data_IF_095358359323
#
_entry.id   IF_095358359323
#
_cell.length_a   1.000
_cell.length_b   1.000
_cell.length_c   1.000
_cell.angle_alpha   90.00
_cell.angle_beta   90.00
_cell.angle_gamma   90.00
#
_symmetry.space_group_name_H-M   'P 1'
#
loop_
_entity.id
_entity.type
_entity.pdbx_description
1 polymer ?
#
# COMPACT_ATOMS: atom_id res chain seq x y z
N UNK A 1 -6.65 -2.65 17.28
CA UNK A 1 -6.07 -3.50 16.40
C UNK A 1 -6.20 -3.64 15.28
N UNK A 2 -5.53 -4.14 14.65
CA UNK A 2 -5.38 -4.07 13.20
C UNK A 2 -6.42 -5.31 12.14
N UNK A 3 -6.92 -4.58 11.10
CA UNK A 3 -7.88 -6.11 10.29
C UNK A 3 -7.02 -5.96 9.13
N UNK A 4 -6.09 -5.41 8.92
CA UNK A 4 -4.74 -5.98 7.50
C UNK A 4 -4.39 -7.13 8.02
N UNK A 5 -3.71 -7.74 7.18
CA UNK A 5 -3.28 -9.05 6.49
C UNK A 5 -1.59 -8.62 6.85
N UNK A 6 -0.84 -9.22 8.31
CA UNK A 6 0.44 -9.17 8.29
C UNK A 6 1.28 -9.99 6.66
N UNK A 7 2.64 -9.38 6.95
CA UNK A 7 3.14 -9.95 5.56
C UNK A 7 4.92 -10.08 5.90
N UNK A 8 5.23 -10.80 4.96
CA UNK A 8 6.36 -11.81 5.79
C UNK A 8 7.83 -10.49 4.85
N UNK A 9 8.62 -9.96 5.45
CA UNK A 9 9.43 -8.96 4.82
C UNK A 9 11.15 -9.35 5.30
N UNK A 10 11.95 -8.61 4.83
CA UNK A 10 13.12 -8.62 4.73
C UNK A 10 13.97 -9.79 4.01
N UNK A 11 15.40 -10.07 3.78
CA UNK A 11 16.37 -11.40 3.39
C UNK A 11 17.22 -11.30 4.38
N UNK A 12 18.21 -12.57 3.89
CA UNK A 12 19.52 -13.21 5.45
C UNK A 12 19.42 -12.90 6.48
N UNK A 13 19.70 -12.27 7.75
CA UNK A 13 19.30 -12.25 9.00
C UNK A 13 18.04 -11.76 9.40
N UNK A 14 17.82 -10.35 8.84
CA UNK A 14 17.18 -9.33 8.97
C UNK A 14 15.51 -9.55 8.62
N UNK A 15 14.92 -10.49 9.31
CA UNK A 15 13.42 -11.14 8.58
C UNK A 15 12.36 -10.16 9.83
N UNK A 16 11.54 -9.74 8.75
CA UNK A 16 10.47 -9.50 9.78
C UNK A 16 8.94 -9.95 9.59
N UNK A 17 7.92 -9.59 10.66
CA UNK A 17 6.91 -9.60 9.87
C UNK A 17 6.45 -8.01 10.31
N UNK A 18 5.46 -7.23 9.07
CA UNK A 18 5.08 -6.26 8.77
C UNK A 18 3.82 -6.47 8.96
N UNK A 19 3.24 -5.30 9.48
CA UNK A 19 1.77 -4.94 9.59
C UNK A 19 1.42 -3.45 10.39
N UNK A 20 0.46 -2.77 9.17
CA UNK A 20 -0.32 -1.88 10.11
C UNK A 20 -1.34 -2.22 11.05
N UNK A 21 -1.02 -0.64 12.06
CA UNK A 21 -1.74 -0.70 13.35
C UNK A 21 -2.87 -0.54 12.75
N UNK A 22 -4.52 -0.41 14.18
CA UNK A 22 -5.57 0.25 13.85
C UNK A 22 -5.22 1.46 14.30
N UNK A 23 -4.35 2.68 14.41
CA UNK A 23 -5.06 4.19 14.89
C UNK A 23 -5.82 4.99 13.67
N UNK A 24 -6.12 5.60 14.45
CA UNK A 24 -6.60 6.59 13.08
C UNK A 24 -5.88 7.55 12.19
N UNK A 25 -4.65 7.45 12.55
CA UNK A 25 -3.29 7.74 11.75
C UNK A 25 -2.52 6.53 11.84
N UNK A 26 -2.25 6.17 10.88
CA UNK A 26 -1.63 3.91 11.67
C UNK A 26 -0.20 4.53 11.30
N UNK A 27 0.55 3.85 11.70
CA UNK A 27 1.80 3.26 11.43
C UNK A 27 2.36 2.11 10.83
N UNK A 28 3.08 2.04 10.48
CA UNK A 28 3.42 0.74 9.55
C UNK A 28 4.93 -0.50 10.75
N UNK A 29 4.25 -1.04 11.44
CA UNK A 29 5.32 -1.81 12.71
C UNK A 29 6.34 -3.23 11.94
N UNK A 30 7.15 -2.59 12.53
CA UNK A 30 7.86 -4.12 12.15
C UNK A 30 8.12 -4.77 13.51
N UNK A 31 8.13 -6.16 13.31
CA UNK A 31 8.53 -7.66 14.12
C UNK A 31 9.77 -8.84 13.88
N UNK A 32 10.73 -8.29 14.75
CA UNK A 32 11.46 -9.71 14.46
C UNK A 32 10.78 -10.62 14.16
N UNK A 33 11.14 -11.43 13.78
CA UNK A 33 10.03 -12.53 12.65
C UNK A 33 10.51 -13.69 13.34
N UNK A 34 11.97 -14.36 13.76
CA UNK A 34 12.89 -14.83 14.24
C UNK A 34 13.54 -14.72 16.04
N UNK A 35 14.43 -14.83 15.79
CA UNK A 35 15.28 -14.36 16.65
C UNK A 35 15.77 -13.17 17.42
N UNK A 36 15.58 -12.35 17.81
CA UNK A 36 15.52 -11.20 18.32
C UNK A 36 17.58 -10.95 18.17
N UNK A 37 17.65 -10.07 17.63
CA UNK A 37 19.04 -10.20 17.73
C UNK A 37 19.99 -9.66 18.95
N UNK A 38 21.01 -10.55 19.43
CA UNK A 38 21.74 -10.33 20.92
C UNK A 38 21.80 -8.43 21.24
N UNK A 39 22.45 -8.07 20.24
CA UNK A 39 22.75 -6.71 19.79
C UNK A 39 21.76 -5.87 19.68
N UNK A 40 19.97 -5.91 19.77
CA UNK A 40 19.57 -5.51 19.75
C UNK A 40 18.75 -4.83 20.78
N UNK A 41 18.85 -3.14 20.54
CA UNK A 41 18.38 -2.53 21.44
C UNK A 41 16.96 -1.94 21.14
N UNK A 42 16.18 -1.62 21.80
CA UNK A 42 14.84 -1.41 21.93
C UNK A 42 14.52 -0.01 21.43
N UNK A 43 13.44 0.17 20.36
CA UNK A 43 13.56 1.79 19.38
C UNK A 43 12.77 2.43 20.18
N UNK A 44 13.22 3.33 20.64
CA UNK A 44 12.25 4.83 21.34
C UNK A 44 11.08 4.84 21.35
N UNK A 45 10.32 4.70 22.58
CA UNK A 45 9.19 4.46 23.32
C UNK A 45 8.57 2.98 22.97
N UNK A 46 9.21 2.16 22.25
CA UNK A 46 8.43 0.88 22.41
C UNK A 46 9.21 -0.13 23.62
N UNK A 47 8.35 -0.93 23.88
CA UNK A 47 8.86 -1.50 25.85
C UNK A 47 9.16 -3.10 25.11
N UNK A 48 8.39 -3.69 24.13
CA UNK A 48 8.45 -4.98 23.26
C UNK A 48 9.59 -5.10 22.54
N UNK A 49 10.76 -5.96 22.93
CA UNK A 49 11.93 -5.99 22.27
C UNK A 49 11.67 -6.75 21.12
N UNK A 50 10.88 -7.17 20.54
CA UNK A 50 10.34 -7.73 19.41
C UNK A 50 9.90 -6.79 18.40
N UNK A 51 9.27 -5.63 18.59
CA UNK A 51 9.78 -4.19 17.82
C UNK A 51 10.48 -3.88 17.21
N UNK A 52 10.84 -3.92 15.86
CA UNK A 52 11.83 -3.19 15.06
C UNK A 52 11.85 -2.36 14.51
N UNK A 53 10.54 -2.08 14.01
CA UNK A 53 10.24 -0.64 13.97
C UNK A 53 9.09 -0.14 14.14
N UNK A 54 8.76 1.22 14.15
CA UNK A 54 7.56 1.25 14.15
C UNK A 54 7.53 3.19 13.23
N UNK A 55 7.08 3.44 12.49
CA UNK A 55 6.66 4.30 11.22
C UNK A 55 5.35 4.96 11.12
N UNK A 56 5.34 6.03 11.62
CA UNK A 56 3.87 7.14 11.43
C UNK A 56 3.59 6.92 9.27
N UNK A 57 2.37 6.53 9.35
CA UNK A 57 2.05 7.28 7.77
C UNK A 57 1.93 8.07 7.89
N UNK A 58 2.04 9.31 7.32
CA UNK A 58 1.74 10.82 6.91
C UNK A 58 1.50 11.11 5.22
N UNK A 59 1.82 10.53 4.22
CA UNK A 59 1.79 10.71 3.07
C UNK A 59 1.94 12.17 2.22
N UNK A 60 3.21 12.28 3.19
CA UNK A 60 3.47 13.69 2.91
C UNK A 60 2.49 14.65 3.36
N UNK A 61 1.62 14.89 3.93
CA UNK A 61 0.75 15.86 4.00
C UNK A 61 0.10 16.03 5.44
N UNK A 62 0.44 17.05 6.18
CA UNK A 62 0.27 17.51 7.37
C UNK A 62 -0.79 17.55 7.62
N UNK A 63 -2.20 17.61 6.88
CA UNK A 63 -3.63 17.55 6.75
C UNK A 63 -4.12 16.51 7.01
N UNK A 64 -3.66 15.39 6.73
CA UNK A 64 -4.35 14.01 6.79
C UNK A 64 -3.86 13.53 8.41
N UNK A 65 -5.31 13.64 9.18
CA UNK A 65 -4.94 13.56 10.37
C UNK A 65 -6.01 12.03 10.67
N UNK A 66 -6.40 11.44 9.68
CA UNK A 66 -6.61 9.90 9.50
C UNK A 66 -6.02 8.92 7.97
N UNK A 67 -5.23 8.23 8.72
CA UNK A 67 -5.01 7.17 7.11
C UNK A 67 -4.93 6.31 7.33
N UNK A 68 -5.53 5.46 6.57
CA UNK A 68 -5.54 3.81 6.75
C UNK A 68 -5.83 2.99 5.49
N UNK A 69 -5.34 1.65 5.63
CA UNK A 69 -5.73 1.60 4.87
C UNK A 69 -6.74 -0.48 5.16
N UNK A 70 -7.13 -0.64 4.09
CA UNK A 70 -8.22 -1.98 3.98
C UNK A 70 -7.07 -3.08 3.95
N UNK A 71 -5.82 -2.54 3.11
CA UNK A 71 -5.29 -3.55 2.17
C UNK A 71 -4.36 -4.01 2.76
N UNK A 72 -3.52 -5.37 2.86
CA UNK A 72 -2.40 -5.73 3.46
C UNK A 72 -1.00 -4.83 2.89
N UNK A 73 -0.13 -4.56 3.72
CA UNK A 73 1.53 -4.36 3.54
C UNK A 73 2.00 -4.94 2.11
N UNK A 74 2.35 -4.18 1.37
CA UNK A 74 2.89 -5.20 -0.10
C UNK A 74 4.01 -4.99 0.34
N UNK A 75 5.24 -6.00 0.28
CA UNK A 75 6.46 -6.33 0.66
C UNK A 75 6.97 -6.72 -0.72
N UNK A 76 8.39 -5.77 -0.78
CA UNK A 76 9.31 -6.37 -1.54
C UNK A 76 11.01 -6.19 -1.17
N UNK A 77 11.89 -6.80 -0.58
CA UNK A 77 13.10 -7.17 -0.24
C UNK A 77 13.45 -6.24 1.02
N UNK A 78 13.70 -5.43 1.37
CA UNK A 78 13.24 -4.44 2.62
C UNK A 78 12.58 -3.47 2.36
N UNK A 79 11.83 -3.20 1.93
CA UNK A 79 10.25 -2.14 1.21
C UNK A 79 9.44 -3.03 1.73
N UNK A 80 8.25 -2.01 2.41
CA UNK A 80 7.02 -2.29 3.02
C UNK A 80 6.38 -0.73 2.03
N UNK A 81 5.20 -1.15 2.22
CA UNK A 81 4.61 -0.15 1.10
C UNK A 81 2.93 -0.28 1.83
N UNK A 82 2.70 1.02 1.86
CA UNK A 82 0.97 0.96 2.19
C UNK A 82 0.17 2.28 1.45
N UNK A 83 -1.00 1.93 1.20
CA UNK A 83 -2.20 2.97 0.26
C UNK A 83 -2.52 3.50 1.56
N UNK A 84 -3.05 4.51 0.77
CA UNK A 84 -4.50 5.25 2.16
C UNK A 84 -5.55 4.99 1.37
N UNK A 85 -6.49 4.29 2.05
CA UNK A 85 -8.12 3.95 1.56
C UNK A 85 -8.97 4.91 2.31
N UNK A 86 -8.96 6.36 3.12
CA UNK A 86 -9.54 7.13 3.43
C UNK A 86 -9.97 8.31 2.40
N UNK A 87 -11.16 8.32 1.68
CA UNK A 87 -11.78 9.25 1.08
C UNK A 87 -11.87 10.61 1.59
N UNK A 88 -10.86 11.68 1.12
CA UNK A 88 -11.12 13.11 0.76
C UNK A 88 -12.16 13.73 1.34
N UNK A 89 -13.46 12.98 1.05
CA UNK A 89 -14.88 13.56 1.22
C UNK A 89 -16.10 12.27 2.03
N UNK A 90 -16.65 12.87 2.49
CA UNK A 90 -17.99 11.76 3.24
C UNK A 90 -19.05 12.61 2.83
N UNK A 91 -19.97 11.50 1.61
CA UNK A 91 -21.72 12.54 1.36
C UNK A 91 -21.87 13.01 2.73
N UNK A 92 -22.81 14.23 2.26
CA UNK A 92 -24.12 14.18 3.97
C UNK A 92 -25.08 12.70 3.78
N UNK A 93 -24.88 12.36 5.40
CA UNK A 93 -25.77 11.35 5.35
C UNK A 93 -25.18 10.09 5.47
N UNK A 94 -24.02 10.05 5.18
CA UNK A 94 -23.06 8.38 5.12
C UNK A 94 -22.77 8.32 6.40
N UNK A 95 -22.52 7.31 7.06
CA UNK A 95 -21.76 6.97 8.31
C UNK A 95 -20.42 6.99 7.99
N UNK A 96 -19.31 7.57 8.48
CA UNK A 96 -17.65 7.85 8.45
C UNK A 96 -17.59 6.39 8.01
N UNK A 97 -17.67 5.24 8.87
CA UNK A 97 -17.54 3.58 8.74
C UNK A 97 -17.71 3.39 7.01
N UNK A 98 -18.95 3.98 6.47
CA UNK A 98 -18.95 3.57 5.28
C UNK A 98 -17.74 4.66 4.30
N UNK A 99 -17.42 5.38 4.55
CA UNK A 99 -16.57 5.91 3.39
C UNK A 99 -15.16 5.03 2.89
N UNK A 100 -14.97 3.93 3.01
CA UNK A 100 -13.97 2.84 2.86
C UNK A 100 -14.87 1.80 1.55
N UNK A 101 -16.21 1.88 1.70
CA UNK A 101 -16.77 1.15 1.01
C UNK A 101 -17.62 2.32 -0.34
N UNK A 102 -17.41 3.95 -0.02
CA UNK A 102 -17.86 4.56 -1.38
C UNK A 102 -16.15 4.40 -1.84
N UNK A 103 -15.32 4.91 -1.66
CA UNK A 103 -13.93 4.42 -2.26
C UNK A 103 -13.86 2.91 -2.94
N UNK A 104 -14.24 2.11 -2.55
CA UNK A 104 -14.37 0.90 -3.28
C UNK A 104 -15.54 0.98 -4.55
N UNK A 105 -16.40 1.20 -4.55
CA UNK A 105 -17.15 1.75 -5.67
C UNK A 105 -16.66 2.70 -6.55
N UNK A 106 -16.95 3.90 -5.83
CA UNK A 106 -16.73 5.31 -6.46
C UNK A 106 -15.29 5.84 -6.77
N UNK A 107 -13.90 5.38 -6.11
CA UNK A 107 -12.55 5.99 -5.94
C UNK A 107 -11.92 5.96 -7.38
N UNK A 108 -12.34 6.41 -8.40
CA UNK A 108 -11.97 6.94 -9.92
C UNK A 108 -12.17 8.23 -9.87
N UNK A 109 -13.65 8.51 -8.76
CA UNK A 109 -14.02 9.57 -9.22
C UNK A 109 -13.40 10.66 -8.01
N UNK A 110 -12.61 12.25 -8.68
CA UNK A 110 -11.71 12.50 -7.97
C UNK A 110 -12.19 13.43 -6.80
N UNK A 111 -13.66 13.24 -6.12
CA UNK A 111 -14.61 13.59 -5.32
C UNK A 111 -14.09 12.89 -4.17
N UNK A 112 -13.60 11.61 -4.50
CA UNK A 112 -13.97 10.24 -3.49
C UNK A 112 -12.57 9.54 -3.54
N UNK A 113 -11.98 9.80 -4.57
CA UNK A 113 -10.59 9.01 -4.77
C UNK A 113 -9.58 9.46 -3.62
N UNK A 114 -9.09 8.11 -2.34
CA UNK A 114 -7.62 8.42 -1.67
C UNK A 114 -6.82 8.93 -2.95
N UNK A 115 -5.62 9.37 -2.35
CA UNK A 115 -4.70 9.91 -2.68
C UNK A 115 -3.60 9.14 -2.07
N UNK A 116 -2.37 8.90 -2.39
CA UNK A 116 -1.10 8.60 -1.53
C UNK A 116 -0.72 6.71 -1.22
N UNK A 117 0.14 7.01 -1.15
CA UNK A 117 1.25 5.81 -1.14
C UNK A 117 2.29 6.26 -0.60
N UNK A 118 2.81 5.48 0.25
CA UNK A 118 4.08 5.33 0.76
C UNK A 118 4.51 4.41 1.12
N UNK A 119 5.70 4.47 0.76
CA UNK A 119 7.35 3.26 1.12
C UNK A 119 7.93 3.47 2.02
N UNK A 120 8.16 2.60 3.09
CA UNK A 120 9.10 2.51 3.90
C UNK A 120 9.87 1.32 3.82
N UNK A 121 11.64 1.50 4.13
CA UNK A 121 12.92 0.93 3.99
C UNK A 121 12.97 0.39 5.26
N UNK A 122 13.73 -0.76 5.41
CA UNK A 122 14.32 -0.96 6.29
C UNK A 122 15.89 -1.27 5.94
N UNK A 123 16.91 -0.37 6.60
CA UNK A 123 18.18 -0.22 6.06
C UNK A 123 19.33 -1.25 7.22
N UNK A 124 19.90 -2.40 6.47
CA UNK A 124 20.17 -3.37 7.36
C UNK A 124 21.60 -2.92 8.27
N UNK A 125 22.54 -2.21 7.46
CA UNK A 125 23.38 -0.98 8.06
C UNK A 125 23.64 -0.24 9.06
N UNK A 126 22.33 0.60 9.72
CA UNK A 126 21.83 1.06 10.51
C UNK A 126 20.89 0.52 11.37
N UNK A 127 19.93 -0.19 10.62
CA UNK A 127 18.78 -1.51 11.59
C UNK A 127 18.18 -0.19 11.87
N UNK A 128 17.89 0.68 10.93
CA UNK A 128 16.71 1.64 10.89
C UNK A 128 15.26 1.61 9.39
N UNK A 129 14.59 1.47 10.65
CA UNK A 129 12.81 1.81 9.33
C UNK A 129 12.19 3.24 9.15
N UNK A 130 12.78 3.83 8.12
CA UNK A 130 12.41 5.07 8.25
C UNK A 130 11.31 4.95 6.55
N UNK A 131 10.72 6.22 6.53
CA UNK A 131 9.93 6.36 5.14
C UNK A 131 10.89 6.63 4.36
N UNK A 132 10.49 6.26 2.80
CA UNK A 132 12.06 5.98 1.91
C UNK A 132 11.44 6.72 0.50
N UNK A 133 9.94 6.99 0.16
CA UNK A 133 9.08 7.89 -0.52
C UNK A 133 8.11 7.53 -0.52
N UNK A 134 7.30 8.60 -0.94
CA UNK A 134 5.28 9.44 -1.17
C UNK A 134 5.03 9.28 -2.15
N UNK A 135 4.35 8.86 -3.16
CA UNK A 135 3.60 9.56 -4.24
C UNK A 135 1.98 9.68 -3.58
N UNK A 136 2.03 10.85 -3.84
CA UNK A 136 0.92 11.34 -4.05
C UNK A 136 -0.22 11.90 -4.95
N UNK A 137 0.32 11.11 -6.43
CA UNK A 137 -0.69 11.21 -7.84
C UNK A 137 -1.31 10.31 -7.92
N UNK A 138 -0.91 9.33 -7.32
CA UNK A 138 -1.97 7.87 -7.84
C UNK A 138 -2.77 7.40 -6.44
N UNK A 139 -3.81 7.65 -7.39
CA UNK A 139 -4.80 7.06 -5.75
C UNK A 139 -4.71 5.03 -6.60
N UNK A 140 -4.51 4.82 -5.59
CA UNK A 140 -5.04 2.99 -5.20
C UNK A 140 -6.07 2.31 -4.61
N UNK A 141 -7.32 3.00 -5.00
CA UNK A 141 -8.09 3.12 -4.32
C UNK A 141 -8.93 1.69 -3.30
N UNK A 142 -8.73 0.55 -4.43
CA UNK A 142 -8.76 -0.38 -3.81
C UNK A 142 -8.33 -1.64 -4.63
N UNK A 143 -7.58 -1.57 -5.17
CA UNK A 143 -6.26 -2.30 -5.89
C UNK A 143 -5.78 -2.94 -4.50
N UNK A 144 -5.63 -3.76 -4.45
CA UNK A 144 -4.29 -4.40 -3.14
C UNK A 144 -2.99 -4.49 -4.38
N UNK A 145 -1.91 -3.57 -4.30
CA UNK A 145 -1.19 -3.59 -5.36
C UNK A 145 -0.48 -4.84 -5.19
N UNK A 146 0.80 -5.63 -6.57
CA UNK A 146 1.57 -6.22 -6.48
C UNK A 146 3.06 -5.30 -6.91
N UNK A 147 4.20 -6.06 -6.34
CA UNK A 147 5.50 -5.42 -6.77
C UNK A 147 6.13 -6.41 -7.41
N UNK A 148 6.74 -6.32 -8.67
CA UNK A 148 6.97 -6.89 -9.30
C UNK A 148 9.20 -6.68 -8.88
N UNK A 149 9.51 -7.33 -8.47
CA UNK A 149 10.98 -7.15 -8.27
C UNK A 149 11.81 -7.18 -9.48
N UNK A 150 11.71 -8.00 -10.39
CA UNK A 150 12.14 -8.43 -11.77
C UNK A 150 12.07 -7.27 -12.89
N UNK A 151 11.08 -5.89 -12.80
CA UNK A 151 10.81 -4.71 -13.56
C UNK A 151 10.90 -3.67 -12.40
N UNK A 152 11.45 -3.88 -11.43
CA UNK A 152 11.25 -2.89 -10.36
C UNK A 152 10.24 -2.34 -9.93
N UNK A 153 9.32 -2.44 -10.27
CA UNK A 153 7.64 -1.55 -10.85
C UNK A 153 6.72 -2.65 -9.96
N UNK A 154 6.02 -1.18 -9.06
CA UNK A 154 5.09 -1.64 -8.22
C UNK A 154 3.80 -1.23 -9.59
N UNK A 155 2.59 -2.44 -9.35
CA UNK A 155 1.55 -2.12 -10.09
C UNK A 155 0.56 -2.00 -9.59
N UNK A 156 -0.78 -1.16 -9.51
CA UNK A 156 -2.13 -0.89 -9.09
C UNK A 156 -3.35 -0.34 -9.77
N UNK A 157 -4.38 -1.08 -9.45
CA UNK A 157 -5.55 -0.28 -9.75
C UNK A 157 -6.22 0.48 -9.25
N UNK A 158 -6.73 1.90 -9.87
CA UNK A 158 -6.94 2.82 -8.98
C UNK A 158 -7.18 3.82 -10.17
N UNK A 159 -7.53 4.87 -9.46
CA UNK A 159 -8.42 6.28 -9.97
C UNK A 159 -7.42 7.28 -10.56
N UNK A 160 -7.71 7.69 -11.73
CA UNK A 160 -6.41 9.04 -12.82
C UNK A 160 -7.48 9.10 -13.43
N UNK A 161 -7.79 10.95 -13.24
CA UNK A 161 -8.78 11.52 -14.26
C UNK A 161 -10.16 11.53 -14.14
N UNK A 162 -10.88 11.21 -12.97
CA UNK A 162 -11.94 10.45 -13.05
C UNK A 162 -12.20 8.93 -13.56
N UNK A 163 -11.03 8.15 -14.46
CA UNK A 163 -11.29 6.77 -14.77
C UNK A 163 -10.18 6.29 -13.95
N UNK A 164 -10.57 4.48 -13.96
CA UNK A 164 -10.00 3.28 -13.83
C UNK A 164 -8.72 3.41 -14.58
N UNK A 165 -7.94 3.11 -14.02
CA UNK A 165 -6.31 2.92 -14.66
C UNK A 165 -5.62 1.88 -13.84
N UNK A 166 -4.74 1.35 -14.91
CA UNK A 166 -3.90 0.32 -14.49
C UNK A 166 -2.68 1.48 -14.25
N UNK A 167 -1.85 1.83 -12.70
CA UNK A 167 -0.66 2.39 -12.72
C UNK A 167 0.50 1.83 -12.66
N UNK A 168 1.37 1.95 -12.71
CA UNK A 168 3.24 1.45 -12.66
C UNK A 168 4.06 2.99 -12.06
N UNK A 169 4.24 2.26 -10.70
CA UNK A 169 5.56 3.02 -10.05
C UNK A 169 6.49 2.41 -9.84
N UNK A 170 7.77 3.21 -10.37
CA UNK A 170 9.09 2.94 -9.91
C UNK A 170 9.09 2.27 -8.28
N UNK A 171 9.41 1.06 -8.11
CA UNK A 171 9.65 0.65 -6.58
C UNK A 171 10.85 1.41 -6.03
N UNK A 172 12.06 1.97 -6.31
CA UNK A 172 13.00 2.62 -6.03
C UNK A 172 12.71 4.33 -6.01
N UNK A 173 12.32 4.77 -7.04
CA UNK A 173 11.77 6.22 -6.38
C UNK A 173 10.72 6.48 -6.25
N UNK A 174 9.79 5.65 -6.63
CA UNK A 174 8.26 6.15 -6.01
C UNK A 174 7.39 6.93 -7.37
N UNK A 175 8.37 7.07 -8.51
CA UNK A 175 7.98 7.91 -9.61
C UNK A 175 7.08 7.38 -10.69
N UNK A 176 5.56 7.73 -11.63
CA UNK A 176 5.16 6.70 -12.18
C UNK A 176 5.93 6.80 -13.31
N UNK A 177 5.73 5.46 -13.78
CA UNK A 177 6.33 4.95 -15.34
C UNK A 177 5.42 4.06 -16.28
N UNK A 178 4.25 4.15 -16.03
CA UNK A 178 3.38 3.80 -16.30
C UNK A 178 1.80 4.18 -16.21
N UNK A 179 0.78 4.43 -17.00
CA UNK A 179 -0.43 5.00 -16.68
C UNK A 179 -1.22 4.36 -17.93
N UNK A 180 -2.20 3.09 -17.71
CA UNK A 180 -3.00 3.17 -18.77
C UNK A 180 -4.53 3.11 -18.50
N UNK A 181 -5.29 3.88 -19.10
CA UNK A 181 -6.31 4.36 -18.59
C UNK A 181 -7.71 3.60 -18.91
N UNK A 182 -8.38 2.80 -17.96
CA UNK A 182 -9.08 1.35 -18.34
C UNK A 182 -10.30 1.94 -19.21
N UNK A 183 -10.96 3.25 -18.58
CA UNK A 183 -11.71 3.79 -18.01
C UNK A 183 -12.73 3.71 -17.10
N UNK A 184 -14.00 2.61 -17.72
CA UNK A 184 -15.14 2.36 -16.40
C UNK A 184 -15.28 1.96 -15.44
N UNK A 185 -15.73 1.70 -14.39
CA UNK A 185 -16.00 0.70 -13.15
C UNK A 185 -16.06 -0.84 -13.39
N UNK A 186 -16.07 -1.29 -14.61
CA UNK A 186 -15.70 -2.50 -14.88
C UNK A 186 -14.37 -2.86 -14.32
N UNK A 187 -13.54 -2.23 -14.87
CA UNK A 187 -11.81 -2.51 -14.71
C UNK A 187 -11.73 -1.97 -12.80
N UNK A 188 -12.55 -2.06 -12.21
CA UNK A 188 -12.47 -2.04 -10.97
C UNK A 188 -12.46 -3.22 -10.04
N UNK A 189 -10.84 -3.40 -9.37
CA UNK A 189 -10.85 -4.70 -8.56
C UNK A 189 -11.91 -5.00 -7.74
N UNK A 190 -12.53 -3.82 -7.02
CA UNK A 190 -13.38 -4.06 -5.78
C UNK A 190 -12.28 -5.35 -4.70
N UNK A 191 -11.32 -4.63 -4.23
CA UNK A 191 -10.13 -5.35 -3.25
C UNK A 191 -9.30 -6.83 -3.50
N UNK A 192 -9.46 -6.92 -5.31
CA UNK A 192 -9.30 -7.99 -5.97
C UNK A 192 -7.69 -7.59 -5.81
N UNK A 193 -6.84 -9.12 -5.52
CA UNK A 193 -5.54 -8.79 -5.65
C UNK A 193 -4.94 -8.46 -6.98
N UNK A 194 -3.79 -7.80 -7.47
CA UNK A 194 -3.08 -8.32 -8.54
C UNK A 194 -2.38 -9.40 -8.62
N UNK A 195 -2.07 -10.43 -9.78
CA UNK A 195 -1.22 -10.90 -9.98
C UNK A 195 -0.52 -10.81 -11.55
N UNK A 196 0.96 -11.46 -11.44
CA UNK A 196 1.26 -11.32 -12.82
C UNK A 196 1.67 -13.02 -13.49
N UNK A 197 1.12 -13.28 -14.52
CA UNK A 197 1.16 -14.45 -14.91
C UNK A 197 2.56 -15.19 -15.70
N UNK A 198 2.57 -16.13 -15.46
CA UNK A 198 4.04 -17.17 -16.21
C UNK A 198 4.81 -16.19 -17.19
N UNK A 199 3.72 -15.58 -18.51
CA UNK A 199 3.86 -14.98 -19.21
C UNK A 199 3.84 -13.68 -19.17
N UNK A 200 4.37 -12.69 -17.87
CA UNK A 200 4.22 -11.12 -17.80
C UNK A 200 3.11 -10.72 -17.71
N UNK A 201 1.83 -10.71 -18.06
CA UNK A 201 0.36 -10.44 -18.29
C UNK A 201 0.22 -10.13 -16.47
N UNK A 202 -0.39 -8.78 -15.80
CA UNK A 202 -1.16 -8.11 -15.32
C UNK A 202 -2.51 -9.23 -15.40
N UNK A 203 -3.03 -9.48 -14.21
CA UNK A 203 -4.10 -10.02 -13.96
C UNK A 203 -4.71 -9.35 -12.46
N UNK A 204 -6.05 -9.15 -12.84
CA UNK A 204 -7.02 -9.25 -11.34
C UNK A 204 -8.51 -9.65 -11.88
N UNK A 205 -9.27 -9.63 -10.94
CA UNK A 205 -10.47 -9.98 -10.26
C UNK A 205 -11.18 -8.60 -10.40
N UNK A 206 -12.36 -8.47 -10.88
CA UNK A 206 -13.30 -7.34 -10.91
C UNK A 206 -15.16 -8.01 -10.97
N UNK A 207 -15.81 -7.66 -10.63
CA UNK A 207 -17.37 -7.66 -10.72
C UNK A 207 -17.55 -8.25 -11.51
N UNK A 208 -17.06 -8.24 -12.43
CA UNK A 208 -17.66 -8.68 -13.71
C UNK A 208 -16.62 -9.90 -14.34
N UNK A 209 -15.51 -10.21 -13.78
CA UNK A 209 -14.72 -11.62 -14.66
C UNK A 209 -13.44 -11.02 -13.99
N UNK A 210 -12.51 -11.43 -15.09
CA UNK A 210 -11.03 -11.46 -14.85
C UNK A 210 -11.04 -10.21 -16.26
N UNK A 211 -9.69 -9.61 -15.83
CA UNK A 211 -9.03 -8.50 -16.72
C UNK A 211 -7.59 -9.39 -16.87
N UNK A 212 -7.01 -9.12 -18.08
CA UNK A 212 -5.48 -9.51 -18.34
C UNK A 212 -5.33 -8.22 -19.58
N UNK A 213 -4.33 -7.61 -18.82
CA UNK A 213 -3.44 -6.53 -19.52
C UNK A 213 -2.34 -7.70 -20.24
N UNK A 214 -1.91 -7.12 -21.54
CA UNK A 214 -1.36 -7.48 -21.98
C UNK A 214 0.11 -6.88 -21.72
N UNK A 215 1.22 -8.04 -21.70
CA UNK A 215 2.96 -7.16 -21.96
C UNK A 215 2.84 -6.08 -23.32
N UNK A 216 3.45 -5.42 -23.29
CA UNK A 216 3.92 -4.25 -24.38
C UNK A 216 5.43 -5.05 -24.86
#
# INVERSE_FOLDING_TARGET
GSGATPALMGICNDRFVVVTDGDAQMNVMLFWRDAIPQDWENIEGQTNPRVAGNALVTMDDANLTAIQSEQGVVVGGYGALVVNNDSPTIPDGYPAKAARLLVAYSGADPAFAPHGMQKFSWDPATRVFASDWVNQEVSSANGVPLVSLGSNTLYTVGGRDGKWALEGIDWTTGESVLTWITGSSRYNTVFAELFIDDEGHIMHGTAFGMVRYPVG
#
